data_IF_063387258557
#
_entry.id   IF_063387258557
#
_cell.length_a   1.000
_cell.length_b   1.000
_cell.length_c   1.000
_cell.angle_alpha   90.00
_cell.angle_beta   90.00
_cell.angle_gamma   90.00
#
_symmetry.space_group_name_H-M   'P 1'
#
loop_
_entity.id
_entity.type
_entity.pdbx_description
1 polymer ?
#
# COMPACT_ATOMS: atom_id res chain seq x y z
N UNK A 1 6.89 10.83 -12.48
CA UNK A 1 7.78 9.76 -13.11
C UNK A 1 8.97 9.42 -12.30
N UNK A 2 9.10 8.08 -12.16
CA UNK A 2 10.07 7.97 -11.25
C UNK A 2 11.39 7.60 -12.07
N UNK A 3 12.32 8.11 -12.53
CA UNK A 3 13.57 7.57 -13.11
C UNK A 3 14.23 7.30 -11.61
N UNK A 4 14.59 5.75 -12.36
CA UNK A 4 15.77 5.14 -11.51
C UNK A 4 16.71 4.32 -11.94
N UNK A 5 17.94 4.11 -11.84
CA UNK A 5 19.31 3.89 -12.10
C UNK A 5 18.78 2.54 -13.57
N UNK A 6 18.45 3.90 -14.22
CA UNK A 6 17.97 3.38 -16.11
C UNK A 6 17.17 3.07 -16.79
N UNK A 7 15.80 3.08 -15.32
CA UNK A 7 14.47 2.89 -15.37
C UNK A 7 13.64 3.94 -15.41
N UNK A 8 12.78 3.88 -15.85
CA UNK A 8 11.13 4.90 -15.36
C UNK A 8 10.50 3.55 -14.98
N UNK A 9 9.75 4.08 -14.20
CA UNK A 9 8.79 3.29 -13.42
C UNK A 9 7.15 3.93 -13.29
N UNK A 10 6.28 3.28 -13.37
CA UNK A 10 4.70 3.92 -13.85
C UNK A 10 4.11 3.15 -13.01
N UNK A 11 3.08 3.92 -12.00
CA UNK A 11 1.83 3.04 -11.64
C UNK A 11 0.29 3.71 -12.06
N UNK A 12 0.18 2.36 -13.22
CA UNK A 12 -1.24 3.08 -13.88
C UNK A 12 -2.30 2.31 -13.81
N UNK A 13 -3.63 3.20 -13.79
CA UNK A 13 -5.00 2.60 -13.77
C UNK A 13 -5.19 2.98 -14.80
N UNK A 14 -5.97 1.30 -15.15
CA UNK A 14 -6.54 1.21 -16.42
C UNK A 14 -7.96 1.83 -16.68
N UNK A 15 -8.43 2.51 -15.81
CA UNK A 15 -9.80 3.08 -15.16
C UNK A 15 -9.53 4.88 -15.52
N UNK A 16 -8.54 5.09 -15.58
CA UNK A 16 -8.02 6.46 -15.87
C UNK A 16 -7.85 7.17 -17.85
N UNK A 17 -8.72 8.10 -18.34
CA UNK A 17 -8.34 8.18 -19.30
C UNK A 17 -7.24 8.42 -19.80
N UNK A 18 -5.99 9.04 -18.93
CA UNK A 18 -4.76 8.94 -19.05
C UNK A 18 -3.88 7.79 -18.74
N UNK A 19 -4.55 6.79 -18.24
CA UNK A 19 -3.71 5.95 -17.56
C UNK A 19 -2.90 5.63 -16.55
N UNK A 20 -1.99 7.02 -16.33
CA UNK A 20 -0.96 7.48 -15.14
C UNK A 20 -1.47 7.91 -13.82
N UNK A 21 -1.44 7.42 -12.95
CA UNK A 21 -1.84 7.80 -11.51
C UNK A 21 -0.48 9.12 -11.48
N UNK A 22 -0.95 10.34 -10.83
CA UNK A 22 -0.32 11.38 -10.33
C UNK A 22 0.86 10.99 -9.30
N UNK A 23 2.01 11.58 -9.55
CA UNK A 23 3.00 10.82 -8.67
C UNK A 23 3.86 12.73 -7.95
N UNK A 24 3.74 12.54 -6.28
CA UNK A 24 4.32 13.41 -5.55
C UNK A 24 5.54 13.06 -5.15
N UNK A 25 6.92 13.96 -4.92
CA UNK A 25 7.90 13.89 -4.52
C UNK A 25 7.78 13.19 -3.18
N UNK A 26 8.48 12.11 -2.66
CA UNK A 26 8.56 11.81 -1.09
C UNK A 26 9.63 12.55 -0.38
N UNK A 27 9.03 13.23 0.66
CA UNK A 27 10.13 13.79 1.73
C UNK A 27 10.63 13.44 3.01
N UNK A 28 10.80 12.36 3.08
CA UNK A 28 11.48 11.80 4.11
C UNK A 28 12.45 11.34 3.82
N UNK A 29 13.00 10.33 4.65
CA UNK A 29 14.73 9.74 4.62
C UNK A 29 14.02 8.64 3.79
N UNK A 30 14.92 8.12 3.19
CA UNK A 30 15.05 7.01 1.82
C UNK A 30 15.38 5.82 3.04
N UNK A 31 14.72 4.52 3.60
CA UNK A 31 14.66 3.57 4.08
C UNK A 31 16.10 3.04 4.01
N UNK A 32 16.84 3.08 2.68
CA UNK A 32 18.07 2.69 2.39
C UNK A 32 18.27 3.86 1.16
N UNK A 33 20.13 3.55 0.78
CA UNK A 33 20.52 3.95 -0.27
C UNK A 33 20.19 4.30 -1.29
N UNK A 34 19.49 2.55 -1.42
CA UNK A 34 19.17 1.84 -2.64
C UNK A 34 17.74 1.78 -3.20
N UNK A 35 16.88 2.87 -2.29
CA UNK A 35 15.72 3.23 -2.37
C UNK A 35 15.15 4.46 -2.79
N UNK A 36 14.48 4.60 -3.90
CA UNK A 36 13.81 5.75 -3.93
C UNK A 36 12.00 6.02 -3.91
N UNK A 37 11.21 6.82 -3.21
CA UNK A 37 10.59 6.49 -2.83
C UNK A 37 9.52 7.77 -3.39
N UNK A 38 8.31 7.02 -3.70
CA UNK A 38 7.34 8.52 -4.24
C UNK A 38 6.04 8.44 -3.76
N UNK A 39 5.31 9.33 -3.39
CA UNK A 39 3.48 9.43 -3.47
C UNK A 39 3.33 8.79 -4.37
N UNK A 40 2.11 8.26 -4.44
CA UNK A 40 1.43 7.64 -5.84
C UNK A 40 -0.72 8.31 -5.49
N UNK A 41 -0.89 8.89 -6.51
CA UNK A 41 -2.59 9.69 -5.72
C UNK A 41 -3.36 8.33 -6.27
N UNK A 42 -3.93 7.52 -5.51
CA UNK A 42 -5.04 6.42 -5.71
C UNK A 42 -6.43 7.28 -6.40
N UNK A 43 -6.95 6.78 -7.60
CA UNK A 43 -8.53 7.55 -7.73
C UNK A 43 -9.47 7.33 -6.68
N UNK A 44 -10.14 8.35 -6.32
CA UNK A 44 -11.00 8.37 -5.73
C UNK A 44 -12.42 7.17 -5.91
N UNK A 45 -12.77 5.90 -5.91
CA UNK A 45 -13.17 5.07 -6.21
C UNK A 45 -14.70 5.40 -6.58
N UNK A 46 -16.00 5.63 -7.32
CA UNK A 46 -16.89 6.08 -7.10
C UNK A 46 -17.63 4.40 -6.22
N UNK A 47 -18.41 4.48 -5.19
CA UNK A 47 -18.92 3.63 -4.40
C UNK A 47 -18.13 2.26 -3.49
N UNK A 48 -16.68 2.86 -3.57
CA UNK A 48 -16.25 2.50 -2.78
C UNK A 48 -15.46 0.74 -3.44
N UNK A 49 -15.81 1.37 -5.14
CA UNK A 49 -15.47 -0.47 -5.87
C UNK A 49 -13.62 -0.48 -6.01
N UNK A 50 -12.93 -1.20 -6.07
CA UNK A 50 -11.83 -2.20 -6.34
C UNK A 50 -11.67 -1.05 -7.54
N UNK A 51 -10.34 -0.60 -7.71
CA UNK A 51 -9.38 -0.07 -8.57
C UNK A 51 -8.54 -0.79 -8.99
N UNK A 52 -8.52 -1.60 -10.53
CA UNK A 52 -7.67 -1.91 -11.13
C UNK A 52 -6.26 -1.62 -10.97
N UNK A 53 -5.18 -1.78 -11.30
CA UNK A 53 -3.66 -1.28 -11.12
C UNK A 53 -2.45 -2.20 -11.67
N UNK A 54 -2.03 -1.44 -12.59
CA UNK A 54 -0.57 -2.20 -13.21
C UNK A 54 0.57 -1.52 -13.24
N UNK A 55 1.85 -2.00 -12.84
CA UNK A 55 3.57 -1.00 -13.25
C UNK A 55 4.05 -1.81 -14.03
N UNK A 56 4.50 -0.06 -14.87
CA UNK A 56 5.24 -0.48 -16.45
C UNK A 56 6.60 0.38 -15.80
N UNK A 57 7.72 -0.71 -16.02
CA UNK A 57 8.96 -0.38 -16.29
C UNK A 57 10.02 -0.53 -17.43
N UNK A 58 10.16 0.61 -17.64
CA UNK A 58 10.69 0.92 -19.33
C UNK A 58 11.98 1.62 -19.23
N UNK A 59 13.22 1.03 -19.89
CA UNK A 59 14.25 1.60 -20.02
C UNK A 59 14.56 3.20 -20.74
N UNK A 60 15.37 3.78 -19.73
CA UNK A 60 15.08 5.17 -20.73
C UNK A 60 16.39 5.83 -21.67
N UNK A 61 17.45 4.39 -21.75
CA UNK A 61 18.42 4.44 -22.89
C UNK A 61 18.51 3.47 -23.56
N UNK A 62 18.22 3.20 -24.83
CA UNK A 62 18.29 2.07 -25.41
C UNK A 62 19.75 2.19 -26.35
N UNK A 63 20.25 3.25 -26.13
CA UNK A 63 21.34 2.98 -26.88
C UNK A 63 22.90 2.39 -26.29
N UNK A 64 23.19 1.38 -26.29
CA UNK A 64 23.88 0.70 -26.68
C UNK A 64 25.10 0.93 -27.72
N UNK A 65 26.33 1.45 -26.87
CA UNK A 65 27.38 1.71 -27.93
C UNK A 65 27.69 0.60 -28.72
N UNK A 66 27.43 1.04 -29.93
CA UNK A 66 27.86 0.33 -31.11
C UNK A 66 28.94 -0.77 -31.04
N UNK A 67 29.10 -1.96 -30.99
CA UNK A 67 29.91 -2.60 -31.55
C UNK A 67 30.63 -3.36 -30.10
N UNK A 68 30.20 -3.87 -29.11
CA UNK A 68 30.57 -4.60 -28.18
C UNK A 68 29.66 -5.46 -27.63
N UNK A 69 29.75 -6.94 -28.17
CA UNK A 69 29.18 -8.23 -28.09
C UNK A 69 28.95 -8.12 -26.60
N UNK A 70 27.73 -7.72 -26.06
CA UNK A 70 27.86 -7.59 -24.62
C UNK A 70 26.78 -8.69 -24.05
N UNK A 71 27.37 -9.20 -23.23
CA UNK A 71 26.54 -10.51 -22.33
C UNK A 71 24.80 -10.16 -22.23
N UNK A 72 24.28 -11.16 -22.45
CA UNK A 72 22.48 -10.98 -22.52
C UNK A 72 21.93 -11.41 -21.55
N UNK A 73 22.21 -10.48 -20.53
CA UNK A 73 21.89 -10.85 -19.05
C UNK A 73 21.82 -9.89 -17.87
N UNK A 74 20.33 -9.67 -17.56
CA UNK A 74 19.94 -8.28 -17.40
C UNK A 74 19.46 -8.04 -15.67
N UNK A 75 18.99 -7.00 -15.28
CA UNK A 75 18.04 -7.06 -14.35
C UNK A 75 16.67 -7.89 -14.04
N UNK A 76 16.71 -8.35 -12.68
CA UNK A 76 15.45 -9.07 -11.99
C UNK A 76 14.57 -8.44 -11.36
N UNK A 77 13.21 -7.97 -11.72
CA UNK A 77 11.98 -7.47 -10.70
C UNK A 77 11.22 -7.85 -10.60
N UNK A 78 11.09 -7.88 -9.39
CA UNK A 78 10.20 -8.24 -8.18
C UNK A 78 9.20 -7.44 -8.04
N UNK A 79 7.75 -7.60 -8.12
CA UNK A 79 6.42 -6.52 -7.54
C UNK A 79 6.27 -7.23 -6.29
N UNK A 80 6.00 -6.28 -5.06
CA UNK A 80 5.47 -6.41 -3.75
C UNK A 80 4.47 -5.41 -3.59
N UNK A 81 3.44 -5.78 -3.14
CA UNK A 81 2.54 -4.89 -2.92
C UNK A 81 1.59 -5.37 -1.45
N UNK A 82 1.68 -4.13 -0.49
CA UNK A 82 1.63 -4.31 0.82
C UNK A 82 2.80 -5.46 1.67
N UNK A 83 3.63 -5.60 1.71
CA UNK A 83 4.49 -6.77 1.72
C UNK A 83 4.28 -8.02 1.56
N UNK A 84 3.44 -8.32 0.34
CA UNK A 84 3.23 -9.03 -0.25
C UNK A 84 3.62 -9.64 -1.68
N UNK A 85 5.10 -10.21 -1.47
CA UNK A 85 5.71 -10.32 -2.83
C UNK A 85 4.97 -11.61 -4.07
N UNK A 86 5.20 -11.31 -5.20
CA UNK A 86 5.13 -11.89 -6.31
C UNK A 86 6.03 -13.57 -5.92
N UNK A 87 5.50 -14.53 -6.42
CA UNK A 87 5.97 -15.49 -6.17
C UNK A 87 7.09 -15.90 -7.57
N UNK A 88 6.80 -15.10 -8.61
CA UNK A 88 7.99 -15.07 -9.74
C UNK A 88 8.16 -13.74 -10.01
N UNK A 89 9.59 -13.50 -10.15
CA UNK A 89 10.41 -11.81 -10.86
C UNK A 89 9.93 -12.00 -12.51
N UNK A 90 9.99 -10.93 -12.74
CA UNK A 90 10.10 -10.92 -14.74
C UNK A 90 11.33 -10.05 -14.90
N UNK A 91 12.13 -10.87 -15.98
CA UNK A 91 13.52 -10.67 -16.25
C UNK A 91 13.13 -9.68 -17.60
N UNK A 92 13.77 -8.70 -17.83
CA UNK A 92 14.13 -7.72 -18.50
C UNK A 92 15.18 -8.71 -19.56
N UNK A 93 14.78 -8.82 -21.05
CA UNK A 93 15.79 -8.76 -21.94
C UNK A 93 16.37 -7.76 -22.19
N UNK A 94 17.77 -7.91 -22.76
CA UNK A 94 18.63 -6.72 -23.57
C UNK A 94 18.94 -6.93 -24.64
N UNK A 95 18.23 -7.96 -24.98
CA UNK A 95 17.93 -8.05 -26.61
C UNK A 95 16.56 -7.25 -27.44
N UNK A 96 16.53 -7.00 -28.55
CA UNK A 96 15.36 -6.45 -29.44
C UNK A 96 14.31 -6.26 -28.84
N UNK A 97 13.52 -7.53 -27.98
CA UNK A 97 12.42 -6.80 -27.42
C UNK A 97 12.57 -6.19 -25.76
N UNK A 98 13.37 -6.19 -25.39
CA UNK A 98 13.88 -4.94 -24.23
C UNK A 98 13.36 -3.59 -24.70
N UNK A 99 13.00 -3.33 -26.00
CA UNK A 99 12.45 -1.89 -26.36
C UNK A 99 10.76 -1.71 -25.79
N UNK A 100 10.51 -2.72 -25.76
CA UNK A 100 8.95 -2.99 -24.67
C UNK A 100 8.31 -2.69 -23.64
N UNK A 101 9.49 -2.95 -22.46
CA UNK A 101 9.71 -2.85 -21.02
C UNK A 101 8.92 -3.88 -20.31
N UNK A 102 9.15 -3.99 -18.83
CA UNK A 102 8.21 -5.10 -18.42
C UNK A 102 7.10 -4.35 -17.48
N UNK A 103 6.07 -4.75 -18.11
CA UNK A 103 4.37 -4.72 -17.53
C UNK A 103 4.21 -5.80 -16.41
N UNK A 104 3.87 -5.29 -14.89
CA UNK A 104 3.17 -6.30 -14.22
C UNK A 104 1.57 -5.70 -14.21
N UNK A 105 1.05 -6.00 -14.78
CA UNK A 105 -0.77 -6.02 -14.50
C UNK A 105 -1.32 -7.57 -13.26
N UNK A 106 -0.43 -8.11 -12.84
CA UNK A 106 -0.82 -8.95 -11.81
C UNK A 106 0.09 -9.34 -10.65
N UNK A 107 -0.04 -10.10 -10.21
CA UNK A 107 0.77 -10.71 -8.95
C UNK A 107 0.57 -12.18 -9.23
N UNK A 108 1.67 -12.80 -9.04
CA UNK A 108 1.85 -14.28 -9.06
C UNK A 108 1.95 -15.04 -8.09
N UNK A 109 1.05 -15.96 -7.72
CA UNK A 109 0.47 -16.45 -6.28
C UNK A 109 0.99 -18.26 -6.78
N UNK A 110 1.85 -18.42 -5.80
CA UNK A 110 2.25 -19.48 -6.15
C UNK A 110 1.25 -20.49 -5.54
N UNK A 111 1.14 -21.89 -6.36
CA UNK A 111 0.54 -23.00 -6.00
C UNK A 111 0.58 -24.03 -4.96
N UNK A 112 -0.45 -24.10 -4.09
CA UNK A 112 0.21 -24.83 -3.05
C UNK A 112 1.31 -26.71 -3.21
N UNK A 113 1.68 -26.92 -3.75
CA UNK A 113 2.71 -27.76 -4.06
C UNK A 113 3.95 -27.02 -4.60
N UNK A 114 4.02 -25.30 -4.84
CA UNK A 114 5.33 -25.02 -4.99
C UNK A 114 5.84 -24.90 -6.11
N UNK A 115 5.15 -25.67 -7.32
CA UNK A 115 5.51 -26.08 -8.49
C UNK A 115 5.18 -24.96 -9.66
N UNK A 116 4.15 -24.48 -9.59
CA UNK A 116 3.32 -23.52 -10.51
C UNK A 116 3.06 -22.45 -9.93
N UNK A 117 2.43 -21.41 -10.82
CA UNK A 117 1.63 -20.18 -10.02
C UNK A 117 0.42 -19.78 -10.69
N UNK A 118 -0.33 -19.04 -9.88
CA UNK A 118 -1.67 -18.18 -10.88
C UNK A 118 -1.53 -16.86 -10.71
N UNK A 119 -1.82 -16.34 -11.36
CA UNK A 119 -1.64 -14.83 -12.38
C UNK A 119 -3.32 -14.22 -11.47
N UNK A 120 -2.82 -13.23 -10.56
CA UNK A 120 -3.79 -12.56 -10.51
C UNK A 120 -4.06 -11.09 -10.24
N UNK A 121 -5.04 -10.42 -11.26
CA UNK A 121 -5.05 -9.13 -10.83
C UNK A 121 -4.96 -7.97 -9.43
N UNK A 122 -4.37 -7.39 -9.24
CA UNK A 122 -4.21 -5.79 -7.76
C UNK A 122 -5.08 -4.97 -8.61
N UNK A 123 -5.58 -4.98 -6.93
CA UNK A 123 -6.63 -3.49 -7.11
C UNK A 123 -6.31 -2.66 -6.01
N UNK A 124 -6.48 -1.42 -6.11
CA UNK A 124 -6.52 -0.50 -4.90
C UNK A 124 -8.05 -0.71 -4.37
N UNK A 125 -8.18 -0.56 -3.08
CA UNK A 125 -9.44 -0.20 -2.29
C UNK A 125 -9.23 0.56 -0.87
N UNK A 126 -10.32 0.93 -0.76
CA UNK A 126 -10.29 1.81 0.53
C UNK A 126 -10.07 0.96 1.33
N UNK A 127 -9.53 1.43 2.77
CA UNK A 127 -9.18 0.70 4.01
C UNK A 127 -10.43 0.67 4.32
N UNK A 128 -10.83 -0.89 4.64
CA UNK A 128 -11.67 -1.36 6.16
C UNK A 128 -11.27 -1.59 7.14
N UNK A 129 -11.84 -0.86 8.40
CA UNK A 129 -11.51 -1.41 9.46
C UNK A 129 -12.32 -2.27 9.89
N UNK A 130 -11.23 -3.12 10.22
CA UNK A 130 -12.40 -4.33 11.39
C UNK A 130 -13.08 -3.80 12.92
N UNK A 131 -13.50 -4.54 13.25
CA UNK A 131 -14.19 -4.06 14.30
C UNK A 131 -13.72 -4.94 15.72
N UNK A 132 -13.47 -6.23 14.66
CA UNK A 132 -12.76 -7.36 16.32
C UNK A 132 -11.41 -6.81 16.04
N UNK A 133 -10.58 -6.73 17.59
CA UNK A 133 -9.74 -6.86 18.14
C UNK A 133 -9.20 -8.14 18.28
N UNK A 134 -9.98 -9.12 17.96
CA UNK A 134 -9.68 -10.70 17.94
C UNK A 134 -8.41 -10.88 17.79
N UNK A 135 -6.99 -10.80 18.50
CA UNK A 135 -6.06 -10.93 18.46
C UNK A 135 -5.53 -12.57 18.06
N UNK A 136 -6.39 -13.81 17.01
CA UNK A 136 -6.46 -14.55 16.56
C UNK A 136 -6.63 -14.63 14.99
N UNK A 137 -6.17 -13.34 14.74
CA UNK A 137 -6.11 -13.51 13.22
C UNK A 137 -4.72 -14.23 13.08
N UNK A 138 -5.08 -15.86 12.45
CA UNK A 138 -4.23 -16.73 12.05
C UNK A 138 -3.75 -16.55 10.91
N UNK A 139 -3.16 -14.99 10.65
CA UNK A 139 -2.22 -14.55 9.28
C UNK A 139 -0.75 -15.96 9.43
N UNK A 140 -0.36 -16.04 8.42
CA UNK A 140 0.83 -16.70 8.44
C UNK A 140 1.86 -15.99 8.41
N UNK A 141 2.35 -15.13 9.59
CA UNK A 141 3.56 -14.28 9.71
C UNK A 141 2.62 -12.48 10.28
N UNK A 142 3.57 -12.40 11.04
CA UNK A 142 3.46 -10.51 11.60
C UNK A 142 3.18 -9.44 10.20
N UNK A 143 1.93 -9.11 10.27
CA UNK A 143 2.21 -7.74 9.21
C UNK A 143 3.25 -6.89 9.65
N UNK A 144 4.11 -6.43 8.72
CA UNK A 144 4.95 -5.73 8.87
C UNK A 144 4.02 -4.04 7.94
N UNK A 145 3.65 -3.49 9.28
CA UNK A 145 3.32 -2.19 9.04
C UNK A 145 3.75 -1.16 8.06
N UNK A 146 5.36 -1.20 8.18
CA UNK A 146 5.88 -0.18 7.59
C UNK A 146 5.71 -0.46 5.98
N UNK A 147 5.33 -1.54 5.49
CA UNK A 147 4.41 -1.93 4.23
C UNK A 147 3.60 -1.88 3.50
N UNK A 148 2.74 -2.02 4.35
CA UNK A 148 1.37 -1.89 4.05
C UNK A 148 1.20 -0.21 3.84
N UNK A 149 0.31 0.13 2.40
CA UNK A 149 -0.10 1.22 1.76
C UNK A 149 0.84 1.59 0.68
N UNK A 150 1.92 0.47 0.30
CA UNK A 150 2.89 0.57 -0.80
C UNK A 150 2.88 -0.83 -1.63
N UNK A 151 2.99 -0.23 -2.67
CA UNK A 151 3.23 -0.81 -3.90
C UNK A 151 4.99 -0.57 -4.42
N UNK A 152 6.01 -1.52 -4.03
CA UNK A 152 7.21 -1.98 -4.12
C UNK A 152 7.75 -2.81 -5.80
N UNK A 153 8.72 -2.00 -6.53
CA UNK A 153 9.16 -2.61 -7.36
C UNK A 153 10.78 -3.04 -6.81
N UNK A 154 11.21 -4.26 -7.07
CA UNK A 154 12.91 -4.55 -6.32
C UNK A 154 13.62 -4.99 -7.85
N UNK A 155 14.54 -4.60 -7.94
CA UNK A 155 15.20 -5.16 -9.19
C UNK A 155 16.50 -5.11 -8.52
N UNK A 156 17.46 -5.97 -9.43
CA UNK A 156 18.49 -6.33 -8.99
C UNK A 156 19.64 -6.90 -10.68
N UNK A 157 20.81 -7.05 -10.23
CA UNK A 157 21.87 -7.30 -11.97
C UNK A 157 21.30 -8.84 -11.56
N UNK A 158 21.64 -9.70 -12.42
CA UNK A 158 21.44 -11.00 -12.75
C UNK A 158 23.11 -11.39 -13.03
N UNK A 159 23.41 -12.82 -12.06
CA UNK A 159 24.18 -13.56 -12.77
C UNK A 159 24.71 -13.92 -14.40
N UNK A 160 25.30 -13.73 -15.18
CA UNK A 160 24.56 -14.58 -16.45
C UNK A 160 25.59 -16.16 -16.73
N UNK A 161 26.16 -16.50 -15.72
CA UNK A 161 26.48 -17.62 -15.48
C UNK A 161 25.58 -18.73 -14.73
N UNK A 162 24.90 -18.12 -13.67
CA UNK A 162 24.06 -18.51 -12.55
C UNK A 162 22.76 -19.40 -13.24
N UNK A 163 22.35 -18.72 -14.24
CA UNK A 163 21.23 -18.92 -15.06
C UNK A 163 21.25 -20.25 -15.40
N UNK A 164 20.10 -21.07 -14.70
CA UNK A 164 19.57 -22.63 -14.91
C UNK A 164 18.15 -22.96 -14.96
N UNK A 165 17.87 -23.96 -16.10
CA UNK A 165 16.53 -24.72 -16.29
C UNK A 165 15.68 -24.35 -14.73
N UNK A 166 14.73 -24.29 -14.62
CA UNK A 166 13.65 -24.92 -13.37
C UNK A 166 13.77 -26.42 -13.25
N UNK A 167 13.86 -27.23 -12.08
CA UNK A 167 13.86 -28.21 -11.76
C UNK A 167 12.68 -28.71 -11.27
N UNK A 168 11.53 -29.10 -11.72
CA UNK A 168 10.42 -29.55 -10.69
C UNK A 168 10.21 -30.19 -9.63
N UNK A 169 11.43 -31.22 -9.93
CA UNK A 169 11.81 -32.12 -8.56
C UNK A 169 12.61 -31.23 -7.75
N UNK A 170 13.16 -30.34 -7.73
CA UNK A 170 14.13 -29.68 -6.67
C UNK A 170 13.73 -28.30 -6.44
N UNK A 171 12.97 -27.64 -7.13
CA UNK A 171 13.08 -26.35 -6.85
C UNK A 171 11.48 -25.86 -6.56
N UNK A 172 11.28 -24.61 -5.81
CA UNK A 172 10.09 -24.40 -5.10
C UNK A 172 9.55 -23.02 -5.18
N UNK A 173 8.86 -22.72 -6.00
CA UNK A 173 7.99 -21.03 -5.33
C UNK A 173 6.78 -20.54 -4.46
N UNK A 174 7.49 -19.78 -3.74
CA UNK A 174 6.71 -19.25 -2.63
C UNK A 174 6.63 -17.68 -2.65
N UNK A 175 5.33 -16.95 -2.12
CA UNK A 175 4.98 -16.16 -1.89
C UNK A 175 6.26 -15.35 -0.48
N UNK A 176 6.21 -14.13 -0.86
CA UNK A 176 6.65 -13.82 0.94
C UNK A 176 5.36 -13.08 1.19
N UNK A 177 5.72 -12.87 2.71
CA UNK A 177 4.14 -11.63 3.56
C UNK A 177 3.11 -12.52 3.52
N UNK A 178 2.08 -11.38 4.01
CA UNK A 178 0.57 -11.82 3.99
C UNK A 178 0.01 -11.78 3.01
N UNK A 179 -1.26 -12.35 2.26
CA UNK A 179 -1.94 -11.81 1.16
C UNK A 179 -2.48 -11.12 1.64
N UNK A 180 -2.76 -9.83 0.28
CA UNK A 180 -3.36 -8.40 0.93
C UNK A 180 -5.06 -8.71 0.38
N UNK A 181 -5.67 -8.22 1.64
CA UNK A 181 -7.42 -8.52 1.55
C UNK A 181 -7.46 -9.59 2.29
N UNK A 182 -6.61 -10.92 2.68
CA UNK A 182 -7.04 -11.54 3.78
C UNK A 182 -6.67 -11.67 5.19
N UNK A 183 -5.97 -10.43 5.75
CA UNK A 183 -6.18 -9.88 6.77
C UNK A 183 -7.13 -8.34 7.23
N UNK A 184 -7.68 -8.61 8.38
CA UNK A 184 -8.43 -7.33 8.67
C UNK A 184 -7.01 -5.97 8.78
N UNK A 185 -7.12 -4.53 8.37
CA UNK A 185 -6.99 -4.02 9.23
C UNK A 185 -7.64 -2.89 10.54
N UNK A 186 -6.64 -3.39 11.24
CA UNK A 186 -6.84 -3.16 12.45
C UNK A 186 -7.40 -1.76 13.12
N UNK A 187 -8.13 -1.29 14.07
CA UNK A 187 -7.54 0.36 14.47
C UNK A 187 -6.27 0.71 14.77
N UNK A 188 -5.47 -0.54 15.73
CA UNK A 188 -4.58 -0.11 16.05
C UNK A 188 -3.08 -0.19 15.08
N UNK A 189 -3.37 -0.99 13.97
CA UNK A 189 -2.28 -0.68 13.22
C UNK A 189 -2.34 0.47 12.25
N UNK A 190 -3.37 1.00 12.06
CA UNK A 190 -3.54 3.00 11.55
C UNK A 190 -3.61 3.63 12.48
N UNK A 191 -3.31 3.22 13.77
CA UNK A 191 -2.63 4.32 14.69
C UNK A 191 -1.22 4.08 14.73
N UNK A 192 -0.47 4.85 13.73
CA UNK A 192 0.55 4.99 13.56
C UNK A 192 1.09 4.84 12.17
N UNK A 193 0.40 5.05 11.31
CA UNK A 193 0.29 4.62 9.58
C UNK A 193 0.04 5.83 9.26
N UNK A 194 0.63 6.84 8.68
CA UNK A 194 0.61 8.23 8.11
C UNK A 194 -0.38 8.32 7.14
N UNK A 195 -1.55 8.78 7.40
CA UNK A 195 -2.81 8.85 6.74
C UNK A 195 -2.97 7.66 5.83
N UNK A 196 -2.96 6.46 6.11
CA UNK A 196 -3.05 5.38 5.49
C UNK A 196 -4.56 5.54 5.02
N UNK A 197 -5.26 5.27 3.33
CA UNK A 197 -6.23 5.65 3.02
C UNK A 197 -6.93 4.37 2.11
N UNK A 198 -5.63 3.94 2.20
CA UNK A 198 -6.35 2.36 0.72
C UNK A 198 -5.40 1.25 0.58
N UNK A 199 -5.76 0.08 1.16
CA UNK A 199 -4.87 -1.12 1.07
C UNK A 199 -5.30 -1.85 -0.30
N UNK A 200 -4.57 -2.51 -0.74
CA UNK A 200 -3.96 -3.45 -1.88
C UNK A 200 -5.32 -4.70 -1.78
N UNK A 201 -5.95 -4.96 -2.79
CA UNK A 201 -6.12 -6.65 -2.71
C UNK A 201 -5.56 -7.46 -4.18
N UNK A 202 -5.69 -8.77 -3.63
CA UNK A 202 -5.69 -9.79 -5.12
C UNK A 202 -6.46 -10.70 -5.42
N UNK A 203 -6.91 -10.54 -6.55
CA UNK A 203 -8.50 -11.09 -6.92
C UNK A 203 -8.95 -12.50 -6.75
N UNK A 204 -10.03 -12.79 -6.37
CA UNK A 204 -10.52 -13.85 -5.97
C UNK A 204 -10.65 -14.66 -6.87
N UNK A 205 -11.31 -14.59 -8.24
CA UNK A 205 -12.04 -15.30 -8.91
C UNK A 205 -11.01 -16.85 -9.54
N UNK A 206 -11.26 -17.88 -9.24
CA UNK A 206 -10.45 -18.92 -9.40
C UNK A 206 -9.42 -19.47 -10.68
N UNK A 207 -10.02 -18.74 -11.51
CA UNK A 207 -9.59 -18.84 -12.79
C UNK A 207 -8.51 -17.72 -13.21
N UNK A 208 -7.46 -17.32 -12.43
CA UNK A 208 -6.33 -17.08 -12.82
C UNK A 208 -5.94 -17.89 -13.87
N UNK A 209 -4.93 -16.96 -15.05
CA UNK A 209 -4.54 -17.84 -15.78
C UNK A 209 -3.02 -18.81 -14.85
N UNK A 210 -2.72 -19.94 -15.56
CA UNK A 210 -2.07 -20.76 -14.66
C UNK A 210 -0.48 -20.53 -15.74
N UNK A 211 0.41 -20.50 -14.90
CA UNK A 211 1.56 -19.94 -15.64
C UNK A 211 2.70 -21.36 -14.80
N UNK A 212 4.18 -21.76 -15.77
CA UNK A 212 4.88 -22.92 -15.31
C UNK A 212 6.43 -21.40 -14.81
N UNK A 213 7.56 -22.35 -13.82
CA UNK A 213 8.70 -21.27 -14.19
C UNK A 213 9.42 -22.21 -15.35
N UNK A 214 10.34 -21.37 -16.18
CA UNK A 214 10.91 -21.97 -16.57
C UNK A 214 12.83 -22.29 -16.66
N UNK A 215 12.97 -21.24 -15.66
CA UNK A 215 14.53 -20.92 -15.39
C UNK A 215 14.18 -20.44 -14.32
N UNK A 216 15.55 -20.79 -13.19
CA UNK A 216 16.16 -19.93 -11.98
C UNK A 216 17.50 -19.03 -12.53
N UNK A 217 17.29 -17.90 -11.77
CA UNK A 217 17.99 -16.73 -12.13
C UNK A 217 18.59 -16.51 -10.67
N UNK A 218 20.25 -15.87 -10.87
CA UNK A 218 21.09 -16.09 -9.56
C UNK A 218 21.23 -14.41 -9.87
N UNK A 219 21.19 -14.31 -8.53
CA UNK A 219 21.69 -12.75 -8.21
C UNK A 219 23.27 -12.64 -8.67
N UNK A 220 23.65 -11.65 -9.02
CA UNK A 220 25.26 -11.23 -9.45
C UNK A 220 25.74 -11.02 -8.20
N UNK A 221 26.82 -11.70 -7.74
CA UNK A 221 27.48 -11.26 -6.41
C UNK A 221 28.06 -9.79 -5.78
N UNK A 222 27.37 -9.35 -4.66
CA UNK A 222 27.61 -8.19 -4.54
C UNK A 222 26.60 -7.21 -5.38
N UNK A 223 25.80 -7.19 -5.93
CA UNK A 223 24.93 -6.31 -6.46
C UNK A 223 23.92 -5.84 -5.77
N UNK A 224 23.93 -4.23 -5.38
CA UNK A 224 22.85 -3.88 -4.42
C UNK A 224 21.57 -4.33 -5.03
N UNK A 225 20.68 -4.31 -3.84
CA UNK A 225 18.73 -4.11 -4.11
C UNK A 225 18.51 -2.97 -4.37
N UNK A 226 17.78 -2.59 -5.74
CA UNK A 226 17.51 -1.22 -5.66
C UNK A 226 15.82 -1.52 -5.33
N UNK A 227 15.07 -0.52 -4.94
CA UNK A 227 13.79 -0.38 -4.74
C UNK A 227 13.18 0.62 -4.84
N UNK A 228 12.10 0.87 -5.98
CA UNK A 228 11.10 1.72 -6.24
C UNK A 228 9.65 1.90 -5.20
N UNK A 229 9.79 2.38 -4.56
CA UNK A 229 8.57 2.46 -3.09
C UNK A 229 7.79 3.33 -3.66
N UNK A 230 6.11 2.83 -4.37
CA UNK A 230 5.06 4.25 -4.41
C UNK A 230 4.52 3.86 -3.49
N UNK A 231 4.24 4.97 -2.53
CA UNK A 231 3.83 5.42 -1.42
C UNK A 231 2.01 5.49 -1.69
N UNK A 232 0.89 4.98 -1.99
CA UNK A 232 -0.34 5.09 -2.63
C UNK A 232 -1.30 5.56 -1.63
N UNK A 233 -2.03 6.59 -1.74
CA UNK A 233 -2.55 7.29 -0.92
C UNK A 233 -4.11 8.27 -1.62
N UNK A 234 -5.03 8.39 -0.71
CA UNK A 234 -5.82 9.16 -1.52
C UNK A 234 -5.43 10.63 -1.68
N UNK A 235 -5.75 11.33 -2.65
CA UNK A 235 -5.93 12.76 -2.78
C UNK A 235 -5.92 13.54 -0.99
N UNK A 236 -7.46 13.32 -0.39
CA UNK A 236 -7.52 13.98 1.10
C UNK A 236 -6.49 13.48 1.86
N UNK A 237 -5.62 12.37 2.06
CA UNK A 237 -4.86 11.66 2.77
C UNK A 237 -3.50 12.84 2.26
N UNK A 238 -3.19 12.76 0.91
CA UNK A 238 -1.98 13.63 0.60
C UNK A 238 -2.08 15.17 0.92
N UNK A 239 -3.50 15.52 0.99
CA UNK A 239 -3.23 17.04 0.86
C UNK A 239 -3.53 17.13 2.72
N UNK A 240 -3.88 16.16 3.77
CA UNK A 240 -3.48 16.24 5.30
C UNK A 240 -1.97 15.98 5.76
N UNK A 241 -1.10 15.31 4.93
CA UNK A 241 0.02 15.35 4.96
C UNK A 241 0.90 16.27 4.66
N UNK A 242 -0.30 17.23 3.77
CA UNK A 242 0.78 18.34 2.82
C UNK A 242 1.49 18.12 1.84
N UNK A 243 1.51 17.13 1.21
CA UNK A 243 1.89 16.45 0.03
C UNK A 243 1.41 17.36 -1.17
N UNK A 244 0.03 17.83 -1.21
CA UNK A 244 -0.97 18.27 -1.93
C UNK A 244 -1.62 19.55 -1.30
N UNK A 245 -0.80 20.78 -1.88
CA UNK A 245 -1.53 21.73 -1.64
C UNK A 245 -2.91 22.26 -1.74
N UNK A 246 -3.71 22.54 -0.69
CA UNK A 246 -5.17 22.66 -1.06
C UNK A 246 -4.97 24.18 -1.88
N UNK A 247 -4.92 23.85 -3.44
CA UNK A 247 -5.63 25.49 -4.35
C UNK A 247 -6.61 25.66 -3.45
N UNK A 248 -6.64 26.70 -2.88
CA UNK A 248 -7.72 27.35 -2.06
C UNK A 248 -8.35 28.20 -3.16
N UNK A 249 -9.82 27.24 -3.63
CA UNK A 249 -10.60 27.59 -4.47
C UNK A 249 -10.69 29.49 -4.29
N UNK A 250 -10.29 30.05 -5.49
CA UNK A 250 -10.36 31.23 -5.61
C UNK A 250 -11.64 31.49 -5.33
N UNK A 251 -11.59 32.72 -4.27
CA UNK A 251 -12.83 33.14 -3.58
C UNK A 251 -13.88 33.88 -4.17
N UNK A 252 -13.30 33.77 -5.96
CA UNK A 252 -14.08 34.60 -6.76
C UNK A 252 -15.76 34.08 -7.35
N UNK A 253 -15.74 32.87 -6.76
CA UNK A 253 -17.41 32.33 -6.81
C UNK A 253 -18.44 32.46 -5.62
N UNK A 254 -18.20 32.65 -4.14
CA UNK A 254 -18.78 33.03 -3.76
C UNK A 254 -19.06 34.54 -3.29
N UNK A 255 -18.31 35.45 -3.92
CA UNK A 255 -18.90 37.06 -4.39
C UNK A 255 -19.61 36.87 -5.63
N UNK A 256 -19.92 36.18 -6.68
CA UNK A 256 -20.98 35.93 -7.20
C UNK A 256 -22.05 35.21 -7.06
N UNK A 257 -22.47 34.49 -5.92
CA UNK A 257 -23.95 33.63 -5.28
C UNK A 257 -24.11 34.81 -4.27
N UNK A 258 -23.41 35.87 -3.19
CA UNK A 258 -23.83 36.60 -2.97
C UNK A 258 -24.69 38.03 -3.24
N UNK A 259 -24.88 38.31 -4.45
CA UNK A 259 -25.08 39.84 -4.94
C UNK A 259 -26.46 39.22 -5.53
N UNK A 260 -26.77 38.20 -5.69
CA UNK A 260 -28.25 37.97 -6.25
C UNK A 260 -29.60 37.80 -4.86
N UNK A 261 -29.13 38.38 -4.05
CA UNK A 261 -29.62 38.57 -2.33
C UNK A 261 -30.04 40.19 -2.34
N UNK A 262 -29.95 40.92 -3.30
CA UNK A 262 -30.53 42.34 -3.14
C UNK A 262 -31.51 43.00 -3.60
N UNK A 263 -32.10 42.42 -3.80
CA UNK A 263 -33.26 43.05 -4.03
C UNK A 263 -34.71 41.72 -3.31
N UNK A 264 -35.46 42.06 -2.26
CA UNK A 264 -36.11 41.67 -1.71
C UNK A 264 -37.21 42.01 -0.46
N UNK A 265 -37.65 42.73 -0.18
CA UNK A 265 -37.84 43.09 1.14
C UNK A 265 -38.36 41.93 2.08
N UNK A 266 -38.12 42.46 3.21
CA UNK A 266 -38.36 41.66 5.11
C UNK A 266 -39.28 40.97 5.48
N UNK A 267 -38.67 39.32 5.28
CA UNK A 267 -39.35 38.51 5.83
C UNK A 267 -37.97 37.45 6.68
N UNK A 268 -37.11 37.27 6.68
CA UNK A 268 -35.97 36.37 7.06
C UNK A 268 -35.89 36.32 8.83
N UNK A 269 -36.12 37.62 9.52
CA UNK A 269 -36.04 37.73 10.43
C UNK A 269 -36.87 36.80 12.00
N UNK A 270 -38.04 35.95 11.47
CA UNK A 270 -38.86 35.12 11.90
C UNK A 270 -38.64 33.50 12.22
N UNK A 271 -38.27 33.22 11.82
CA UNK A 271 -37.00 31.89 11.51
C UNK A 271 -35.72 31.35 12.63
N UNK A 272 -35.57 32.72 12.86
CA UNK A 272 -33.87 32.21 13.86
C UNK A 272 -34.19 31.94 14.94
N UNK A 273 -35.65 32.37 15.59
CA UNK A 273 -35.85 32.65 16.66
C UNK A 273 -36.39 30.89 17.42
N UNK A 274 -36.91 29.92 15.73
CA UNK A 274 -37.13 28.56 16.18
C UNK A 274 -36.75 27.69 16.51
N UNK A 275 -35.12 27.54 16.16
CA UNK A 275 -34.37 26.49 16.51
C UNK A 275 -33.24 26.76 17.81
N UNK A 276 -33.24 27.20 18.12
CA UNK A 276 -32.54 27.75 19.38
C UNK A 276 -33.20 27.16 20.63
N UNK A 277 -33.91 26.63 20.61
CA UNK A 277 -34.66 25.56 22.06
C UNK A 277 -34.29 23.96 21.96
N UNK A 278 -33.46 23.91 21.46
CA UNK A 278 -33.50 22.51 21.76
C UNK A 278 -32.04 22.36 22.26
N UNK A 279 -31.13 22.98 22.55
CA UNK A 279 -29.63 22.86 22.99
C UNK A 279 -29.95 22.46 24.45
N UNK A 280 -31.21 23.39 25.07
CA UNK A 280 -31.01 22.87 26.87
C UNK A 280 -31.46 21.66 27.48
N UNK A 281 -31.77 20.55 26.88
CA UNK A 281 -31.82 19.28 27.79
C UNK A 281 -30.83 18.04 27.52
N UNK A 282 -29.60 18.43 25.98
CA UNK A 282 -28.71 16.85 26.41
C UNK A 282 -27.56 17.31 27.24
N UNK A 283 -27.34 18.70 27.82
CA UNK A 283 -26.18 19.11 28.96
C UNK A 283 -26.48 18.28 30.48
N UNK A 284 -27.84 17.97 30.69
CA UNK A 284 -28.41 17.66 31.80
C UNK A 284 -27.87 15.61 31.73
N UNK A 285 -28.39 14.92 30.62
CA UNK A 285 -27.84 13.79 30.50
C UNK A 285 -26.08 13.30 30.74
N UNK A 286 -25.54 14.22 30.20
CA UNK A 286 -24.76 14.04 30.49
C UNK A 286 -23.34 14.05 31.67
N UNK A 287 -24.09 14.79 32.76
CA UNK A 287 -24.02 14.96 34.20
C UNK A 287 -24.17 13.66 34.87
N UNK A 288 -25.12 13.03 34.27
CA UNK A 288 -25.37 11.56 34.94
C UNK A 288 -24.73 10.57 34.88
N UNK A 289 -24.23 10.30 33.09
CA UNK A 289 -23.08 9.18 33.13
C UNK A 289 -21.70 9.77 33.40
N UNK A 290 -20.92 10.73 33.63
CA UNK A 290 -20.11 10.78 34.35
C UNK A 290 -19.71 10.46 35.91
N UNK A 291 -20.97 10.23 36.71
CA UNK A 291 -20.72 9.55 38.09
C UNK A 291 -20.40 8.01 37.82
N UNK A 292 -21.28 7.32 36.95
CA UNK A 292 -20.99 5.79 36.63
C UNK A 292 -19.48 5.48 36.02
N UNK A 293 -18.69 6.42 35.62
CA UNK A 293 -17.62 5.53 35.19
C UNK A 293 -16.26 5.69 35.89
N UNK A 294 -16.52 6.71 37.32
CA UNK A 294 -15.73 6.32 38.24
C UNK A 294 -15.21 5.27 39.02
N UNK A 295 -16.44 4.42 39.49
CA UNK A 295 -16.01 3.45 40.08
C UNK A 295 -15.69 2.03 39.55
N UNK A 296 -15.74 1.72 38.11
CA UNK A 296 -15.30 1.13 37.38
C UNK A 296 -13.40 1.26 37.18
N UNK A 297 -12.97 2.45 37.32
CA UNK A 297 -11.35 2.31 37.42
C UNK A 297 -10.65 2.04 38.25
N UNK A 298 -11.01 2.25 39.43
CA UNK A 298 -10.88 1.62 40.62
C UNK A 298 -10.39 -0.17 40.96
N UNK A 299 -11.29 -1.08 40.21
CA UNK A 299 -11.25 -2.32 39.97
C UNK A 299 -10.56 -2.81 38.79
N UNK A 300 -9.87 -1.89 37.95
CA UNK A 300 -9.24 -2.80 37.42
C UNK A 300 -7.62 -2.53 37.11
N UNK A 301 -7.35 -1.18 38.13
CA UNK A 301 -6.06 -1.62 38.89
C UNK A 301 -5.28 -2.44 39.53
N UNK A 302 -6.75 -2.74 40.59
CA UNK A 302 -6.16 -4.24 41.58
C UNK A 302 -5.93 -5.36 41.02
N UNK A 303 -6.32 -5.28 39.50
CA UNK A 303 -5.78 -6.73 38.79
C UNK A 303 -4.62 -6.76 37.97
N UNK A 304 -4.39 -5.20 37.36
CA UNK A 304 -2.54 -6.03 36.84
C UNK A 304 -1.83 -5.92 37.85
N UNK A 305 -1.35 -5.10 39.04
CA UNK A 305 -0.83 -5.54 40.18
C UNK A 305 -0.37 -7.05 40.43
N UNK A 306 -1.42 -7.67 40.28
CA UNK A 306 -1.32 -9.24 40.70
C UNK A 306 -0.32 -10.04 39.78
N UNK A 307 -0.37 -9.51 38.67
CA UNK A 307 0.05 -10.13 37.34
C UNK A 307 1.50 -9.94 36.74
N UNK A 308 2.27 -8.83 37.49
CA UNK A 308 3.32 -8.47 37.67
C UNK A 308 4.26 -9.53 38.62
N UNK A 309 3.87 -9.95 39.41
CA UNK A 309 4.36 -10.03 39.95
C UNK A 309 4.72 -12.38 40.11
N UNK A 310 4.13 -12.47 39.25
CA UNK A 310 4.32 -13.84 38.66
C UNK A 310 5.39 -13.84 37.70
N UNK A 311 5.60 -13.31 36.44
CA UNK A 311 6.46 -12.97 35.93
C UNK A 311 7.74 -12.88 35.99
N UNK A 312 8.31 -12.22 37.36
CA UNK A 312 9.28 -12.23 37.51
C UNK A 312 10.23 -13.50 38.32
N UNK A 313 9.30 -14.27 38.71
CA UNK A 313 9.18 -15.35 39.32
C UNK A 313 9.89 -16.11 38.40
N UNK A 314 9.49 -16.25 37.54
CA UNK A 314 9.42 -17.68 36.13
C UNK A 314 10.74 -17.03 35.42
N UNK A 315 11.89 -15.86 35.23
CA UNK A 315 12.97 -15.72 35.01
C UNK A 315 14.34 -16.30 35.47
N UNK A 316 14.04 -16.71 37.55
CA UNK A 316 15.04 -17.11 38.07
C UNK A 316 15.25 -18.55 37.52
N UNK A 317 14.59 -19.29 37.00
CA UNK A 317 14.48 -20.78 36.92
C UNK A 317 15.07 -21.38 35.64
N UNK A 318 16.16 -20.89 34.51
CA UNK A 318 16.11 -21.50 33.35
C UNK A 318 17.88 -20.97 33.05
N UNK A 319 18.59 -20.73 34.11
CA UNK A 319 19.73 -20.66 34.30
C UNK A 319 20.98 -20.89 35.16
N UNK A 320 20.53 -21.92 35.30
CA UNK A 320 21.30 -23.19 36.12
C UNK A 320 21.47 -24.48 35.35
#
# INVERSE_FOLDING_TARGET
MVVYNGFDFYVLSPTRASGRLPEYPYTGPEPTPYTKSVYVEVPDADDYEPQPFLVEVNPIDIQAPTGIEQATYDYMFDLTVDGFTSATCAIYPTDELGALGIRFDSIQIASADGKTYVKKPTFFEPVQLTLDDDDNSDTDGPVNLAKIGTVEVCFVELDPEGTRPWQKDLDEIWNLGPRPGTYGVSKAMVVGMEALSHVTSVGEEDLGEEGEVVEVYEEKEGAPLYVVRFIYRSRAALTRMGVVVKNEETKETKEAEEIETSAGCGFGWLFKRMFKRKESKKDEKDKKNRKGKKDKKDTKDKRNKKETYVLEKVQTFVTE
#
